data_IF_195158747816
#
_entry.id   IF_195158747816
#
_cell.length_a   1.000
_cell.length_b   1.000
_cell.length_c   1.000
_cell.angle_alpha   90.00
_cell.angle_beta   90.00
_cell.angle_gamma   90.00
#
_symmetry.space_group_name_H-M   'P 1'
#
loop_
_entity.id
_entity.type
_entity.pdbx_description
1 polymer ?
#
# COMPACT_ATOMS: atom_id res chain seq x y z
N UNK A 1 -13.22 -51.40 -40.86
CA UNK A 1 -13.52 -50.72 -41.97
C UNK A 1 -14.10 -49.73 -40.86
N UNK A 2 -13.76 -48.51 -40.81
CA UNK A 2 -12.31 -47.68 -41.41
C UNK A 2 -11.80 -46.34 -40.64
N UNK A 3 -10.66 -46.16 -40.38
CA UNK A 3 -9.79 -45.24 -40.32
C UNK A 3 -10.00 -43.96 -39.58
N UNK A 4 -9.07 -44.17 -38.47
CA UNK A 4 -8.51 -42.80 -38.15
C UNK A 4 -8.42 -41.43 -39.21
N UNK A 5 -8.59 -40.37 -38.71
CA UNK A 5 -8.26 -39.46 -39.47
C UNK A 5 -7.46 -38.08 -38.07
N UNK A 6 -5.85 -38.49 -38.56
CA UNK A 6 -4.83 -37.41 -38.16
C UNK A 6 -4.92 -36.36 -38.96
N UNK A 7 -5.11 -35.09 -38.20
CA UNK A 7 -4.38 -33.90 -39.12
C UNK A 7 -3.24 -33.58 -38.77
N UNK A 8 -2.32 -33.97 -39.80
CA UNK A 8 -0.96 -33.85 -40.36
C UNK A 8 -1.02 -31.72 -40.50
N UNK A 9 -0.33 -30.96 -39.36
CA UNK A 9 0.15 -30.17 -40.01
C UNK A 9 1.14 -30.18 -41.06
N UNK A 10 0.84 -29.83 -42.72
CA UNK A 10 1.81 -30.12 -43.28
C UNK A 10 2.51 -28.38 -43.30
N UNK A 11 4.33 -28.93 -43.42
CA UNK A 11 4.97 -28.11 -44.14
C UNK A 11 5.66 -26.15 -44.09
N UNK A 12 6.73 -25.92 -43.33
CA UNK A 12 7.76 -25.53 -43.83
C UNK A 12 7.58 -24.09 -44.45
N UNK A 13 7.39 -23.01 -43.46
CA UNK A 13 8.07 -21.51 -43.99
C UNK A 13 9.28 -21.71 -43.28
N UNK A 14 10.66 -21.90 -43.77
CA UNK A 14 11.85 -21.77 -43.01
C UNK A 14 11.94 -20.04 -43.23
N UNK A 15 12.10 -19.72 -41.85
CA UNK A 15 12.71 -18.31 -41.81
C UNK A 15 14.08 -18.22 -42.01
N UNK A 16 13.87 -17.88 -43.10
CA UNK A 16 15.73 -16.98 -44.17
C UNK A 16 15.26 -16.17 -43.56
N UNK A 17 16.61 -15.88 -42.58
CA UNK A 17 17.54 -14.99 -42.12
C UNK A 17 17.80 -13.71 -43.44
N UNK A 18 16.65 -12.89 -43.60
CA UNK A 18 17.80 -11.85 -44.65
C UNK A 18 17.65 -10.46 -44.05
N UNK A 19 18.32 -10.48 -43.15
CA UNK A 19 18.75 -9.36 -42.96
C UNK A 19 19.13 -8.93 -40.93
N UNK A 20 20.66 -9.33 -41.32
CA UNK A 20 21.10 -8.91 -40.00
C UNK A 20 20.62 -9.18 -38.64
N UNK A 21 20.11 -9.69 -37.97
CA UNK A 21 19.85 -10.09 -36.77
C UNK A 21 20.65 -11.23 -35.97
N UNK A 22 21.44 -10.84 -35.59
CA UNK A 22 22.51 -11.87 -34.61
C UNK A 22 22.06 -11.68 -33.48
N UNK A 23 22.39 -13.07 -32.81
CA UNK A 23 21.54 -12.71 -31.51
C UNK A 23 22.79 -11.57 -30.33
N UNK A 24 21.61 -11.12 -29.78
CA UNK A 24 22.50 -10.06 -28.84
C UNK A 24 23.17 -10.74 -27.92
N UNK A 25 24.82 -9.87 -27.54
CA UNK A 25 25.84 -10.73 -26.78
C UNK A 25 25.01 -10.44 -25.23
N UNK A 26 24.84 -11.40 -24.24
CA UNK A 26 24.70 -10.92 -23.44
C UNK A 26 25.80 -10.05 -22.40
N UNK A 27 25.69 -9.18 -22.19
CA UNK A 27 27.05 -8.24 -21.70
C UNK A 27 26.60 -7.89 -20.28
N UNK A 28 27.47 -7.74 -19.27
CA UNK A 28 27.44 -6.89 -17.56
C UNK A 28 27.39 -8.38 -16.91
N UNK A 29 26.16 -8.73 -16.21
CA UNK A 29 26.30 -9.41 -15.58
C UNK A 29 25.01 -10.20 -15.55
N UNK A 30 24.37 -10.19 -16.94
CA UNK A 30 23.15 -10.89 -17.29
C UNK A 30 23.46 -12.17 -17.72
N UNK A 31 22.85 -13.09 -17.52
CA UNK A 31 23.19 -14.68 -17.83
C UNK A 31 22.23 -15.08 -19.49
N UNK A 32 20.68 -14.37 -19.45
CA UNK A 32 19.92 -14.86 -20.21
C UNK A 32 19.67 -13.62 -21.09
N UNK A 33 19.12 -14.16 -22.46
CA UNK A 33 18.67 -13.00 -23.53
C UNK A 33 17.17 -12.75 -22.67
N UNK A 34 16.69 -13.55 -21.93
CA UNK A 34 14.90 -13.39 -21.55
C UNK A 34 14.57 -13.86 -20.42
N UNK A 35 13.65 -13.49 -19.07
CA UNK A 35 13.26 -13.85 -18.80
C UNK A 35 12.10 -14.29 -18.84
N UNK A 36 11.13 -15.09 -19.39
CA UNK A 36 9.97 -15.72 -19.56
C UNK A 36 8.99 -15.88 -18.43
N UNK A 37 8.45 -15.16 -17.89
CA UNK A 37 7.18 -15.07 -16.50
C UNK A 37 5.43 -15.52 -16.81
N UNK A 38 5.68 -16.56 -16.60
CA UNK A 38 3.98 -17.44 -17.23
C UNK A 38 3.30 -18.41 -15.61
N UNK A 39 2.11 -18.08 -15.75
CA UNK A 39 1.34 -18.94 -15.06
C UNK A 39 1.75 -20.60 -15.42
N UNK A 40 1.49 -21.59 -14.39
CA UNK A 40 1.66 -23.34 -14.50
C UNK A 40 0.55 -24.04 -15.33
N UNK A 41 -0.49 -23.24 -15.32
CA UNK A 41 -1.43 -23.21 -15.92
C UNK A 41 -1.26 -23.14 -18.14
N UNK A 42 -0.18 -22.45 -18.23
CA UNK A 42 -0.05 -21.99 -19.26
C UNK A 42 1.71 -22.91 -19.86
N UNK A 43 1.75 -23.54 -18.78
CA UNK A 43 3.47 -24.18 -19.19
C UNK A 43 3.48 -25.04 -20.30
N UNK A 44 2.36 -25.68 -20.50
CA UNK A 44 2.54 -26.63 -22.56
C UNK A 44 2.59 -25.48 -23.49
N UNK A 45 1.75 -24.27 -23.01
CA UNK A 45 1.81 -23.56 -24.03
C UNK A 45 3.67 -22.84 -24.52
N UNK A 46 4.17 -22.36 -23.06
CA UNK A 46 5.36 -21.64 -23.17
C UNK A 46 6.95 -22.50 -23.50
N UNK A 47 6.70 -23.79 -23.26
CA UNK A 47 7.71 -25.04 -23.01
C UNK A 47 7.80 -25.16 -24.80
N UNK A 48 6.08 -25.26 -25.47
CA UNK A 48 6.26 -24.99 -26.99
C UNK A 48 7.25 -23.89 -27.73
N UNK A 49 6.61 -22.55 -26.96
CA UNK A 49 7.18 -21.52 -27.58
C UNK A 49 8.75 -21.65 -27.52
N UNK A 50 9.39 -21.93 -26.33
CA UNK A 50 10.55 -21.78 -26.04
C UNK A 50 11.58 -22.58 -26.84
N UNK A 51 10.71 -23.79 -27.11
CA UNK A 51 11.63 -24.83 -28.14
C UNK A 51 11.88 -24.46 -29.31
N UNK A 52 10.72 -23.55 -29.72
CA UNK A 52 10.85 -23.35 -31.36
C UNK A 52 11.71 -22.12 -31.07
N UNK A 53 11.82 -21.10 -30.15
CA UNK A 53 12.85 -20.14 -30.14
C UNK A 53 14.26 -21.03 -30.26
N UNK A 54 14.38 -21.71 -29.20
CA UNK A 54 15.67 -22.20 -28.97
C UNK A 54 16.41 -22.60 -30.41
N UNK A 55 15.41 -23.77 -30.81
CA UNK A 55 15.91 -24.13 -32.57
C UNK A 55 16.09 -23.17 -33.39
N UNK A 56 14.97 -22.12 -33.43
CA UNK A 56 15.18 -21.04 -34.71
C UNK A 56 16.41 -19.94 -34.13
N UNK A 57 16.72 -19.97 -32.94
CA UNK A 57 17.93 -18.55 -32.66
C UNK A 57 18.98 -19.34 -31.98
N UNK A 58 19.99 -19.96 -33.02
CA UNK A 58 20.65 -20.83 -32.04
C UNK A 58 21.96 -19.85 -30.59
N UNK A 59 21.80 -20.53 -29.73
CA UNK A 59 22.54 -19.69 -28.79
C UNK A 59 21.44 -18.55 -28.06
N UNK A 60 20.32 -18.14 -28.24
CA UNK A 60 19.48 -17.76 -27.42
C UNK A 60 19.40 -18.36 -25.81
N UNK A 61 19.36 -18.00 -24.84
CA UNK A 61 19.43 -18.33 -23.80
C UNK A 61 17.89 -17.59 -22.84
N UNK A 62 17.24 -18.96 -22.46
CA UNK A 62 15.76 -17.92 -22.29
C UNK A 62 15.84 -18.55 -20.63
N UNK A 63 15.54 -17.82 -19.65
CA UNK A 63 15.40 -17.92 -18.14
C UNK A 63 14.09 -18.76 -17.98
N UNK A 64 13.45 -19.53 -17.38
CA UNK A 64 12.13 -19.67 -16.40
C UNK A 64 11.83 -20.34 -14.93
N UNK A 65 10.79 -20.38 -14.80
CA UNK A 65 11.30 -20.27 -12.69
C UNK A 65 10.64 -22.08 -13.04
N UNK A 66 10.19 -22.59 -14.09
CA UNK A 66 10.57 -24.10 -13.40
C UNK A 66 11.76 -24.96 -13.49
N UNK A 67 12.77 -23.79 -14.38
CA UNK A 67 14.21 -24.59 -14.79
C UNK A 67 15.20 -23.90 -14.02
N UNK A 68 14.88 -22.95 -13.64
CA UNK A 68 16.12 -21.91 -13.11
C UNK A 68 15.97 -21.48 -11.70
N UNK A 69 14.84 -21.57 -11.32
CA UNK A 69 14.68 -21.70 -10.07
C UNK A 69 15.14 -22.52 -8.58
N UNK A 70 16.22 -21.94 -7.86
CA UNK A 70 17.11 -22.31 -6.69
C UNK A 70 16.17 -22.81 -5.76
N UNK A 71 15.67 -24.34 -5.66
CA UNK A 71 15.15 -25.05 -4.18
C UNK A 71 15.85 -24.46 -2.85
N UNK A 72 15.23 -24.26 -2.05
CA UNK A 72 15.19 -23.31 -0.70
C UNK A 72 15.57 -21.42 -0.85
N UNK A 73 15.24 -21.45 -2.27
CA UNK A 73 15.05 -20.01 -1.80
C UNK A 73 13.54 -19.61 -2.02
N UNK A 74 13.10 -18.25 -1.67
CA UNK A 74 11.68 -17.67 -1.84
C UNK A 74 11.47 -17.42 -3.05
N UNK A 75 10.15 -17.69 -3.80
CA UNK A 75 9.81 -17.49 -4.92
C UNK A 75 10.20 -15.72 -5.18
N UNK A 76 10.06 -15.21 -4.52
CA UNK A 76 10.33 -13.98 -4.84
C UNK A 76 11.89 -13.42 -4.91
N UNK A 77 12.99 -13.85 -4.06
CA UNK A 77 14.25 -13.98 -4.50
C UNK A 77 14.28 -14.69 -5.83
N UNK A 78 13.82 -15.74 -6.12
CA UNK A 78 14.42 -16.48 -7.20
C UNK A 78 13.68 -15.87 -8.59
N UNK A 79 12.39 -14.94 -8.59
CA UNK A 79 12.45 -14.05 -9.57
C UNK A 79 12.91 -12.84 -9.82
N UNK A 80 13.23 -12.40 -8.44
CA UNK A 80 14.17 -10.99 -8.62
C UNK A 80 15.90 -11.52 -9.09
N UNK A 81 15.94 -12.33 -8.95
CA UNK A 81 17.16 -13.31 -9.48
C UNK A 81 17.21 -13.32 -11.23
N UNK A 82 16.11 -13.76 -11.75
CA UNK A 82 15.87 -14.41 -13.17
C UNK A 82 15.77 -13.11 -13.74
N UNK A 83 14.82 -12.11 -13.17
CA UNK A 83 14.72 -10.51 -13.85
C UNK A 83 16.35 -10.06 -13.85
N UNK A 84 17.04 -9.93 -12.84
CA UNK A 84 18.27 -8.71 -12.72
C UNK A 84 19.22 -9.81 -13.55
N UNK A 85 18.82 -11.03 -13.81
CA UNK A 85 20.06 -11.52 -14.42
C UNK A 85 19.49 -11.89 -16.28
N UNK A 86 18.40 -11.40 -16.53
CA UNK A 86 17.61 -11.49 -17.87
C UNK A 86 18.03 -10.38 -18.66
N UNK A 87 18.28 -10.06 -19.67
CA UNK A 87 17.96 -8.55 -20.72
C UNK A 87 16.40 -8.58 -20.96
N UNK A 88 16.01 -9.16 -21.37
CA UNK A 88 14.21 -8.87 -21.39
C UNK A 88 13.20 -9.61 -20.90
N UNK A 89 12.30 -9.27 -20.43
CA UNK A 89 10.89 -9.70 -19.39
C UNK A 89 10.05 -9.54 -20.30
N UNK A 90 9.83 -11.20 -20.45
CA UNK A 90 7.92 -11.74 -21.45
C UNK A 90 7.50 -11.55 -20.62
N UNK A 91 5.95 -11.47 -20.75
CA UNK A 91 5.02 -11.50 -19.89
C UNK A 91 3.92 -12.26 -20.32
N UNK A 92 3.91 -13.51 -20.29
CA UNK A 92 2.55 -14.51 -20.93
C UNK A 92 1.05 -14.08 -20.07
N UNK A 93 0.83 -13.30 -20.82
CA UNK A 93 -0.77 -12.78 -19.59
C UNK A 93 -1.81 -14.04 -20.39
N UNK A 94 -2.27 -14.56 -19.24
CA UNK A 94 -4.07 -15.26 -18.92
C UNK A 94 -4.66 -15.05 -17.91
N UNK A 95 -5.72 -15.11 -17.53
CA UNK A 95 -6.49 -15.10 -16.03
C UNK A 95 -5.44 -15.90 -15.37
N UNK A 96 -5.33 -16.79 -15.73
CA UNK A 96 -4.48 -17.42 -14.43
C UNK A 96 -3.37 -16.85 -14.16
N UNK A 97 -2.81 -16.09 -14.97
CA UNK A 97 -1.72 -15.35 -14.72
C UNK A 97 -1.35 -14.57 -14.35
N UNK A 98 -2.67 -13.50 -14.87
CA UNK A 98 -3.37 -12.28 -13.72
C UNK A 98 -3.64 -12.83 -12.05
N UNK A 99 -4.13 -13.76 -11.86
CA UNK A 99 -4.68 -14.14 -10.71
C UNK A 99 -4.04 -14.62 -9.65
N UNK A 100 -2.42 -15.06 -10.39
CA UNK A 100 -1.23 -16.22 -9.55
C UNK A 100 0.11 -15.02 -9.60
N UNK A 101 0.71 -14.47 -10.75
CA UNK A 101 1.83 -14.58 -10.98
C UNK A 101 2.17 -12.96 -10.90
N UNK A 102 1.25 -12.58 -11.71
CA UNK A 102 1.26 -10.88 -11.84
C UNK A 102 0.97 -10.52 -10.38
N UNK A 103 0.16 -11.02 -9.32
CA UNK A 103 -0.32 -11.12 -8.06
C UNK A 103 1.03 -10.35 -7.43
N UNK A 104 1.95 -11.64 -7.64
CA UNK A 104 2.87 -11.42 -6.69
C UNK A 104 4.16 -10.40 -7.48
N UNK A 105 4.41 -10.18 -8.19
CA UNK A 105 4.86 -8.94 -9.35
C UNK A 105 4.25 -7.80 -8.34
N UNK A 106 2.98 -7.65 -8.21
CA UNK A 106 2.69 -6.89 -8.10
C UNK A 106 2.32 -6.06 -6.64
N UNK A 107 2.17 -7.31 -5.65
CA UNK A 107 2.83 -7.24 -4.24
C UNK A 107 3.87 -6.52 -4.04
N UNK A 108 5.16 -7.26 -4.71
CA UNK A 108 6.63 -6.78 -4.88
C UNK A 108 7.13 -5.49 -5.30
N UNK A 109 6.05 -4.79 -6.08
CA UNK A 109 6.90 -3.94 -7.01
C UNK A 109 7.50 -3.36 -6.64
N UNK A 110 7.84 -2.74 -5.84
CA UNK A 110 9.60 -2.23 -5.02
C UNK A 110 10.42 -2.93 -5.15
N UNK A 111 10.32 -4.25 -4.85
CA UNK A 111 11.67 -5.14 -4.98
C UNK A 111 11.95 -5.16 -6.49
N UNK A 112 11.20 -4.90 -6.93
CA UNK A 112 11.34 -5.51 -8.81
C UNK A 112 11.67 -4.27 -9.06
N UNK A 113 11.30 -3.03 -8.49
CA UNK A 113 11.71 -1.87 -9.80
C UNK A 113 12.77 -1.61 -9.85
N UNK A 114 13.73 -1.31 -8.64
CA UNK A 114 15.16 -0.98 -8.59
C UNK A 114 15.55 -2.08 -9.98
N UNK A 115 15.06 -3.95 -10.04
CA UNK A 115 15.70 -4.56 -10.86
C UNK A 115 15.78 -4.79 -12.13
N UNK A 116 14.04 -4.00 -12.23
CA UNK A 116 13.28 -3.57 -13.92
C UNK A 116 14.04 -2.66 -14.05
N UNK A 117 14.13 -1.33 -13.74
CA UNK A 117 14.42 -0.14 -14.45
C UNK A 117 15.10 0.45 -15.56
N UNK A 118 16.20 -0.98 -15.59
CA UNK A 118 16.84 -0.93 -17.06
C UNK A 118 16.04 -1.79 -18.28
N UNK A 119 15.21 -2.74 -17.64
CA UNK A 119 14.64 -4.14 -18.66
C UNK A 119 13.60 -3.72 -19.63
N UNK A 120 13.89 -4.20 -20.78
CA UNK A 120 12.86 -4.09 -21.95
C UNK A 120 11.54 -5.11 -21.46
N UNK A 121 10.25 -4.91 -20.71
CA UNK A 121 8.99 -5.83 -20.82
C UNK A 121 8.80 -5.69 -22.04
N UNK A 122 7.86 -7.17 -22.38
CA UNK A 122 7.41 -7.23 -23.74
C UNK A 122 6.15 -8.60 -23.15
N UNK A 123 4.80 -7.60 -22.81
CA UNK A 123 3.66 -8.48 -23.03
C UNK A 123 3.02 -9.18 -23.95
N UNK A 124 2.68 -10.55 -23.76
CA UNK A 124 2.18 -11.42 -24.56
C UNK A 124 1.03 -11.53 -24.15
N UNK A 125 -0.01 -11.55 -24.76
CA UNK A 125 -1.52 -11.73 -24.57
C UNK A 125 -1.80 -13.45 -24.94
N UNK A 126 -1.69 -14.46 -24.29
CA UNK A 126 -2.37 -15.73 -24.32
C UNK A 126 -3.76 -16.32 -24.45
N UNK A 127 -4.14 -15.27 -23.37
CA UNK A 127 -5.77 -15.91 -23.72
C UNK A 127 -6.28 -14.19 -22.79
N UNK A 128 -7.95 -13.86 -23.17
CA UNK A 128 -8.25 -12.66 -23.09
C UNK A 128 -8.24 -12.24 -21.37
N UNK A 129 -7.87 -11.43 -20.80
CA UNK A 129 -7.39 -11.62 -19.30
C UNK A 129 -7.75 -9.96 -19.47
N UNK A 130 -7.89 -9.23 -18.12
CA UNK A 130 -8.33 -8.06 -17.24
C UNK A 130 -6.48 -7.47 -17.46
N UNK A 131 -6.07 -6.78 -18.24
CA UNK A 131 -4.50 -6.10 -18.02
C UNK A 131 -4.21 -5.37 -17.51
N UNK A 132 -3.27 -5.90 -16.47
CA UNK A 132 -2.89 -4.86 -15.49
C UNK A 132 -2.64 -3.38 -15.69
N UNK A 133 -2.66 -2.81 -15.04
CA UNK A 133 -2.68 -1.36 -15.38
C UNK A 133 -1.65 -0.61 -15.31
N UNK A 134 -0.25 -1.45 -14.61
CA UNK A 134 1.05 -1.52 -14.81
C UNK A 134 1.62 -1.62 -16.28
N UNK A 135 0.36 -2.77 -17.07
CA UNK A 135 0.90 -3.23 -18.76
C UNK A 135 0.12 -2.35 -19.42
N UNK A 136 -0.64 -1.36 -18.98
CA UNK A 136 -1.86 -1.14 -20.34
C UNK A 136 -0.93 0.11 -21.12
N UNK A 137 -0.45 0.69 -20.65
CA UNK A 137 0.58 1.83 -21.62
C UNK A 137 1.64 0.78 -22.62
N UNK A 138 2.04 -0.26 -22.35
CA UNK A 138 2.40 -1.33 -22.95
C UNK A 138 1.99 -1.43 -24.04
N UNK A 139 2.43 -1.73 -25.60
CA UNK A 139 1.94 -2.65 -26.76
C UNK A 139 2.06 -4.11 -26.05
N UNK A 140 1.33 -4.87 -26.64
CA UNK A 140 1.61 -6.60 -26.09
C UNK A 140 1.45 -6.87 -27.61
N UNK A 141 2.00 -8.63 -27.83
CA UNK A 141 1.74 -8.94 -28.79
C UNK A 141 0.70 -10.21 -28.63
N UNK A 142 -0.15 -10.56 -29.40
CA UNK A 142 -1.42 -11.28 -29.22
C UNK A 142 -1.05 -12.42 -29.93
N UNK A 143 -1.09 -13.52 -29.07
CA UNK A 143 -0.39 -15.35 -29.22
C UNK A 143 -1.59 -15.63 -30.71
N UNK A 144 -2.58 -15.22 -31.07
CA UNK A 144 -3.04 -15.74 -32.14
C UNK A 144 -2.76 -15.04 -33.35
N UNK A 145 -1.95 -13.85 -32.94
CA UNK A 145 -1.60 -13.37 -34.20
C UNK A 145 -0.70 -14.31 -35.09
N UNK A 146 -1.13 -13.84 -36.40
CA UNK A 146 -0.16 -15.25 -37.54
C UNK A 146 1.76 -14.66 -37.35
N UNK A 147 1.48 -13.70 -37.48
CA UNK A 147 3.30 -13.29 -37.67
C UNK A 147 3.46 -13.28 -36.02
N UNK A 148 3.19 -13.63 -34.96
CA UNK A 148 3.19 -13.14 -33.77
C UNK A 148 4.82 -14.22 -33.45
N UNK A 149 5.28 -15.17 -34.00
CA UNK A 149 6.39 -15.18 -33.79
C UNK A 149 7.73 -14.69 -34.35
N UNK A 150 7.34 -14.63 -35.16
CA UNK A 150 8.33 -13.18 -35.76
C UNK A 150 8.61 -12.40 -35.41
N UNK A 151 7.75 -11.55 -34.89
CA UNK A 151 7.12 -10.17 -34.43
C UNK A 151 8.15 -10.30 -32.80
N UNK A 152 8.37 -11.79 -32.16
CA UNK A 152 8.36 -11.52 -30.52
C UNK A 152 10.24 -12.15 -31.28
N UNK A 153 10.94 -12.88 -32.42
CA UNK A 153 11.82 -13.34 -32.62
C UNK A 153 12.54 -11.62 -32.67
N UNK A 154 12.38 -10.72 -33.21
CA UNK A 154 12.49 -9.49 -33.93
C UNK A 154 13.19 -8.38 -32.59
N UNK A 155 11.69 -8.87 -31.86
CA UNK A 155 11.86 -7.71 -30.29
C UNK A 155 12.97 -8.65 -29.19
N UNK A 156 12.92 -10.01 -29.17
CA UNK A 156 14.13 -10.69 -28.17
C UNK A 156 15.36 -10.21 -29.12
N UNK A 157 15.69 -10.10 -30.31
CA UNK A 157 16.57 -9.90 -30.99
C UNK A 157 17.26 -8.28 -30.65
N UNK A 158 16.10 -7.61 -30.37
CA UNK A 158 16.52 -6.12 -30.48
C UNK A 158 17.27 -5.54 -29.42
N UNK A 159 18.92 -5.02 -29.76
CA UNK A 159 20.11 -4.52 -28.75
C UNK A 159 19.44 -3.75 -28.10
N UNK A 160 19.15 -3.55 -26.95
CA UNK A 160 19.03 -2.84 -25.36
C UNK A 160 19.85 -1.46 -25.39
N UNK A 161 20.71 -1.35 -26.35
CA UNK A 161 21.73 -0.22 -25.49
C UNK A 161 20.96 1.13 -26.28
N UNK A 162 20.12 0.88 -27.19
CA UNK A 162 18.91 1.66 -28.18
C UNK A 162 17.78 2.34 -27.46
N UNK A 163 17.51 1.50 -26.37
CA UNK A 163 16.22 1.50 -25.95
C UNK A 163 16.35 2.27 -24.27
N UNK A 164 17.43 2.57 -23.80
CA UNK A 164 17.56 2.96 -22.31
C UNK A 164 17.03 4.46 -22.30
N UNK A 165 17.39 5.16 -23.98
CA UNK A 165 17.41 6.61 -24.10
C UNK A 165 15.18 6.53 -24.88
N UNK A 166 14.86 5.82 -25.71
CA UNK A 166 13.84 6.22 -26.03
C UNK A 166 12.30 5.33 -25.65
N UNK A 167 12.90 4.24 -24.40
CA UNK A 167 11.97 3.73 -23.62
C UNK A 167 12.41 4.60 -22.32
N UNK A 168 12.90 5.26 -21.73
CA UNK A 168 12.86 6.06 -20.29
C UNK A 168 11.38 6.53 -20.14
N UNK A 169 10.54 5.48 -20.02
CA UNK A 169 9.31 5.75 -19.28
C UNK A 169 9.36 6.11 -18.01
N UNK A 170 9.65 7.19 -17.65
CA UNK A 170 9.94 7.95 -16.32
C UNK A 170 9.22 7.28 -15.30
N UNK A 171 9.65 6.01 -14.53
CA UNK A 171 8.63 5.20 -13.77
C UNK A 171 8.04 5.87 -12.52
N UNK A 172 7.07 6.24 -12.92
CA UNK A 172 6.46 7.12 -12.47
C UNK A 172 5.29 5.78 -11.12
N UNK A 173 6.10 5.41 -10.33
CA UNK A 173 5.05 4.44 -9.21
C UNK A 173 3.93 4.61 -9.42
N UNK A 174 2.84 3.69 -9.76
CA UNK A 174 2.10 3.39 -9.70
C UNK A 174 2.15 2.42 -9.27
N UNK A 175 1.65 2.12 -7.67
CA UNK A 175 1.73 1.05 -6.90
C UNK A 175 0.16 0.21 -7.13
N UNK A 176 0.22 -0.83 -7.31
CA UNK A 176 -1.59 -1.22 -7.25
C UNK A 176 -0.60 -2.58 -6.38
N UNK A 177 -1.52 -3.69 -5.63
CA UNK A 177 -2.63 -3.02 -5.20
C UNK A 177 -2.53 -3.91 -3.80
N UNK A 178 -2.26 -2.65 -2.26
CA UNK A 178 -2.32 -2.69 -1.49
C UNK A 178 -1.75 -2.27 -0.63
N UNK A 179 -2.51 -1.22 0.08
CA UNK A 179 -2.04 -0.34 0.89
C UNK A 179 -1.70 1.44 -0.22
N UNK A 180 -2.36 1.21 -1.66
CA UNK A 180 -1.97 2.51 -2.21
C UNK A 180 -2.88 4.03 -1.59
N UNK A 181 -1.84 4.84 -1.24
CA UNK A 181 -2.50 6.04 -0.82
C UNK A 181 -3.49 6.82 -1.83
N UNK A 182 -4.81 7.24 -2.00
CA UNK A 182 -5.52 7.30 -3.24
C UNK A 182 -5.34 9.01 -2.73
N UNK A 183 -5.76 9.68 -2.10
CA UNK A 183 -5.89 11.17 -1.41
C UNK A 183 -5.80 11.54 0.16
N UNK A 184 -5.37 12.79 0.21
CA UNK A 184 -5.63 13.32 1.49
C UNK A 184 -6.74 14.10 1.28
N UNK A 185 -7.55 14.45 1.97
CA UNK A 185 -8.82 15.19 2.34
C UNK A 185 -8.64 16.32 3.53
N UNK A 186 -8.58 17.65 2.82
CA UNK A 186 -7.90 18.44 3.86
C UNK A 186 -9.76 18.98 4.62
N UNK A 187 -10.11 19.46 5.71
CA UNK A 187 -10.94 19.87 6.18
C UNK A 187 -11.27 21.41 5.32
N UNK A 188 -12.91 21.22 5.39
CA UNK A 188 -13.04 22.96 4.82
C UNK A 188 -12.70 24.04 5.77
N UNK A 189 -13.16 23.43 6.95
CA UNK A 189 -13.29 24.24 8.39
C UNK A 189 -12.02 25.06 8.23
N UNK A 190 -11.13 24.88 8.25
CA UNK A 190 -9.64 25.36 8.37
C UNK A 190 -9.35 24.95 9.71
N UNK A 191 -8.21 25.54 10.11
CA UNK A 191 -7.44 24.51 11.48
C UNK A 191 -8.20 25.86 12.92
N UNK A 192 -9.18 26.78 12.87
CA UNK A 192 -9.72 27.67 13.72
C UNK A 192 -10.66 26.56 14.75
N UNK A 193 -11.42 25.78 14.38
CA UNK A 193 -12.52 25.48 15.11
C UNK A 193 -11.76 24.16 16.30
N UNK A 194 -12.59 24.41 17.55
CA UNK A 194 -12.39 23.38 18.76
C UNK A 194 -12.85 22.26 18.71
N UNK A 195 -12.91 21.83 17.69
CA UNK A 195 -13.35 20.38 17.51
C UNK A 195 -12.78 19.75 15.94
N UNK A 196 -13.60 18.52 15.69
CA UNK A 196 -13.22 17.60 13.83
C UNK A 196 -13.51 18.37 13.26
N UNK A 197 -12.46 18.47 11.86
CA UNK A 197 -12.84 18.87 10.91
C UNK A 197 -13.62 18.44 9.95
N UNK A 198 -14.48 19.58 9.04
CA UNK A 198 -15.76 19.09 8.45
C UNK A 198 -14.70 18.39 6.92
N UNK A 199 -15.67 17.69 6.67
CA UNK A 199 -15.17 17.13 4.75
C UNK A 199 -16.55 17.20 3.73
N UNK A 200 -16.06 17.94 2.84
CA UNK A 200 -16.76 17.73 1.84
C UNK A 200 -17.64 16.47 1.30
N UNK A 201 -18.68 16.68 1.45
CA UNK A 201 -19.42 14.85 0.90
C UNK A 201 -20.40 15.85 -0.03
N UNK A 202 -20.14 16.40 -1.06
CA UNK A 202 -20.62 17.51 -1.71
C UNK A 202 -20.53 16.39 -3.45
N UNK A 203 -19.20 16.41 -3.38
CA UNK A 203 -18.59 15.49 -4.37
C UNK A 203 -17.41 14.58 -4.13
N UNK A 204 -17.80 13.30 -4.79
CA UNK A 204 -16.67 12.41 -4.76
C UNK A 204 -14.98 13.05 -5.91
N UNK A 205 -14.16 12.97 -5.14
CA UNK A 205 -13.51 13.10 -5.32
C UNK A 205 -12.73 12.78 -6.37
N UNK A 206 -11.88 13.03 -8.11
CA UNK A 206 -11.67 12.53 -9.24
C UNK A 206 -10.87 11.11 -8.71
N UNK A 207 -9.93 11.02 -8.09
CA UNK A 207 -9.02 9.58 -7.46
C UNK A 207 -9.31 8.70 -6.86
N UNK A 208 -11.14 9.46 -6.23
CA UNK A 208 -11.89 7.99 -5.69
C UNK A 208 -13.25 7.55 -6.32
N UNK A 209 -13.18 8.48 -8.33
CA UNK A 209 -14.37 7.56 -8.67
C UNK A 209 -13.33 7.01 -9.46
N UNK A 210 -12.64 5.91 -10.06
CA UNK A 210 -12.49 5.25 -10.62
C UNK A 210 -12.66 4.05 -9.57
N UNK A 211 -13.05 4.61 -8.13
CA UNK A 211 -13.04 2.89 -7.37
C UNK A 211 -14.13 2.92 -6.75
N UNK A 212 -15.37 4.13 -6.47
CA UNK A 212 -16.19 4.36 -5.64
C UNK A 212 -17.20 4.17 -7.02
N UNK A 213 -17.94 3.13 -7.41
CA UNK A 213 -18.75 3.17 -8.20
C UNK A 213 -20.18 3.85 -7.95
N UNK A 214 -20.68 4.03 -6.83
CA UNK A 214 -21.71 4.26 -6.11
C UNK A 214 -21.43 5.86 -5.07
N UNK A 215 -21.65 6.84 -5.62
CA UNK A 215 -21.45 7.96 -5.04
C UNK A 215 -22.45 8.06 -3.78
N UNK A 216 -22.97 7.82 -3.09
CA UNK A 216 -23.99 7.85 -2.57
C UNK A 216 -23.38 7.04 -1.14
N UNK A 217 -22.35 6.02 -1.40
CA UNK A 217 -21.43 5.14 -0.29
C UNK A 217 -20.57 6.76 -0.11
N UNK A 218 -20.05 6.83 -0.32
CA UNK A 218 -18.86 7.85 -0.54
C UNK A 218 -19.64 9.20 0.74
N UNK A 219 -20.46 9.61 -0.05
CA UNK A 219 -21.31 10.86 0.68
C UNK A 219 -21.90 10.46 2.30
N UNK A 220 -22.24 8.89 2.83
CA UNK A 220 -22.82 8.59 3.85
C UNK A 220 -21.49 8.26 4.54
N UNK A 221 -20.62 7.88 4.26
CA UNK A 221 -19.53 8.04 4.95
C UNK A 221 -19.30 9.09 5.31
N UNK A 222 -18.89 9.91 4.58
CA UNK A 222 -18.34 11.64 5.04
C UNK A 222 -19.54 11.88 5.45
N UNK A 223 -20.42 12.04 5.77
CA UNK A 223 -21.73 12.37 6.74
C UNK A 223 -21.45 11.91 8.49
N UNK A 224 -21.20 10.49 8.53
CA UNK A 224 -20.65 9.72 9.55
C UNK A 224 -19.56 10.14 10.37
N UNK A 225 -18.65 10.90 9.32
CA UNK A 225 -17.41 11.03 10.07
C UNK A 225 -17.62 12.46 10.57
N UNK A 226 -18.16 13.43 9.82
CA UNK A 226 -18.95 14.65 10.07
C UNK A 226 -19.45 15.06 11.66
N UNK A 227 -20.40 14.04 11.37
CA UNK A 227 -21.27 13.62 13.10
C UNK A 227 -20.49 13.67 14.15
N UNK A 228 -19.36 13.51 13.98
CA UNK A 228 -18.26 13.65 15.44
C UNK A 228 -18.45 14.43 16.09
N UNK A 229 -19.28 14.49 17.60
CA UNK A 229 -19.71 15.52 18.70
C UNK A 229 -18.94 16.13 19.05
N UNK A 230 -18.70 17.69 18.83
CA UNK A 230 -17.66 18.70 19.42
C UNK A 230 -17.53 18.30 20.69
N UNK A 231 -16.24 17.74 21.49
CA UNK A 231 -16.01 18.33 22.83
C UNK A 231 -16.33 19.46 23.65
N UNK A 232 -17.19 20.29 23.87
CA UNK A 232 -17.47 21.44 23.99
C UNK A 232 -17.31 21.65 25.64
N UNK A 233 -17.59 20.36 26.50
CA UNK A 233 -17.85 20.35 28.30
C UNK A 233 -16.70 20.62 28.89
N UNK A 234 -15.35 19.72 28.17
CA UNK A 234 -14.49 19.88 28.83
C UNK A 234 -13.06 20.83 28.52
N UNK A 235 -13.47 21.52 27.91
CA UNK A 235 -12.60 22.37 26.89
C UNK A 235 -12.42 23.74 27.77
N UNK A 236 -14.23 23.97 28.07
CA UNK A 236 -14.39 25.44 28.61
C UNK A 236 -13.98 25.36 30.03
N UNK A 237 -14.02 24.40 30.80
CA UNK A 237 -13.40 24.33 32.17
C UNK A 237 -12.56 24.85 32.69
N UNK A 238 -11.33 23.80 32.09
CA UNK A 238 -9.65 23.60 32.04
C UNK A 238 -9.27 25.05 31.67
N UNK A 239 -9.65 25.76 30.45
CA UNK A 239 -9.02 27.07 30.33
C UNK A 239 -9.20 27.97 31.29
N UNK A 240 -10.50 27.91 32.01
CA UNK A 240 -10.91 28.58 32.82
C UNK A 240 -10.05 28.29 34.34
N UNK A 241 -9.67 27.01 34.81
CA UNK A 241 -9.22 27.25 35.93
C UNK A 241 -7.26 27.26 35.29
N UNK A 242 -6.72 27.11 34.19
CA UNK A 242 -5.72 27.29 34.21
C UNK A 242 -5.37 29.15 33.55
N UNK A 243 -6.04 29.42 33.86
CA UNK A 243 -5.96 31.00 33.39
C UNK A 243 -6.13 31.70 34.76
N UNK A 244 -7.13 31.17 35.69
CA UNK A 244 -7.01 31.35 37.28
C UNK A 244 -5.61 31.10 37.58
N UNK A 245 -5.24 29.47 37.80
CA UNK A 245 -3.58 29.20 38.36
C UNK A 245 -3.01 30.46 37.54
N UNK A 246 -2.68 30.87 36.19
CA UNK A 246 -1.86 31.76 36.01
C UNK A 246 -1.80 33.05 36.35
N UNK A 247 -3.04 33.31 36.70
CA UNK A 247 -3.38 34.93 37.29
C UNK A 247 -3.32 34.87 38.77
N UNK A 248 -3.26 33.71 39.71
CA UNK A 248 -2.91 33.65 41.07
C UNK A 248 -1.00 33.69 41.16
N UNK A 249 -0.95 32.90 39.96
CA UNK A 249 0.86 32.85 40.07
C UNK A 249 1.78 34.61 40.08
N UNK A 250 0.90 34.68 38.98
CA UNK A 250 1.38 36.47 38.75
C UNK A 250 0.92 37.34 39.72
N UNK A 251 -0.38 37.30 40.41
CA UNK A 251 -0.73 38.01 41.71
C UNK A 251 0.60 37.70 42.66
N UNK A 252 0.72 36.39 42.91
CA UNK A 252 1.89 36.19 43.81
C UNK A 252 3.34 36.88 43.88
N UNK A 253 3.62 36.97 42.34
CA UNK A 253 4.85 37.53 41.91
C UNK A 253 4.96 39.12 42.24
N UNK A 254 3.83 39.67 41.86
CA UNK A 254 3.37 40.99 42.18
C UNK A 254 3.67 41.19 43.44
N UNK A 255 2.96 40.81 44.70
CA UNK A 255 3.39 40.87 45.93
C UNK A 255 4.39 41.00 46.37
N UNK A 256 5.49 39.71 45.84
CA UNK A 256 6.58 39.51 46.13
C UNK A 256 7.28 40.45 45.68
N UNK A 257 7.52 41.26 44.38
CA UNK A 257 7.94 42.62 44.26
C UNK A 257 7.57 43.67 44.95
N UNK A 258 6.21 44.02 45.37
CA UNK A 258 6.32 44.79 46.32
C UNK A 258 6.34 44.48 47.81
N UNK A 259 7.14 43.76 48.09
CA UNK A 259 7.25 43.49 49.46
C UNK A 259 8.41 43.59 49.41
N UNK A 260 9.46 43.08 48.15
CA UNK A 260 11.12 43.18 48.01
C UNK A 260 11.33 44.85 47.81
N UNK A 261 10.54 46.00 47.95
CA UNK A 261 10.67 47.18 47.83
C UNK A 261 10.59 47.77 49.22
N UNK A 262 10.24 46.77 50.60
CA UNK A 262 9.78 47.09 52.54
C UNK A 262 11.05 46.71 53.14
N UNK A 263 11.58 44.95 53.01
CA UNK A 263 12.23 44.58 53.49
C UNK A 263 12.68 43.26 53.48
N UNK A 264 13.84 42.29 53.72
CA UNK A 264 14.53 41.17 54.32
C UNK A 264 15.12 40.54 52.90
N UNK A 265 16.26 40.51 52.77
CA UNK A 265 16.48 39.82 51.60
C UNK A 265 16.73 37.96 51.43
N UNK A 266 16.52 37.29 52.79
CA UNK A 266 16.42 36.08 53.07
C UNK A 266 15.24 35.44 52.49
N UNK A 267 14.37 36.28 52.02
CA UNK A 267 13.04 35.69 51.60
C UNK A 267 12.64 35.13 50.54
N UNK A 268 13.30 36.23 49.41
CA UNK A 268 13.82 36.23 48.15
C UNK A 268 13.74 34.70 47.53
N UNK A 269 15.19 34.19 48.24
CA UNK A 269 15.84 32.58 47.94
C UNK A 269 14.75 31.79 48.34
N UNK A 270 13.37 31.89 48.86
CA UNK A 270 12.20 30.57 49.21
C UNK A 270 11.62 30.72 48.21
N UNK A 271 10.87 32.00 47.98
CA UNK A 271 9.66 32.51 47.48
C UNK A 271 9.68 32.85 45.95
N UNK A 272 10.86 32.57 45.41
CA UNK A 272 11.19 33.03 44.50
C UNK A 272 11.25 32.19 42.90
N UNK A 273 12.17 30.79 43.82
CA UNK A 273 11.94 29.33 42.97
C UNK A 273 11.08 29.03 43.24
N UNK A 274 10.41 29.31 44.36
CA UNK A 274 8.83 28.12 44.87
C UNK A 274 7.95 28.97 43.22
N UNK A 275 7.51 29.94 43.57
CA UNK A 275 7.09 30.57 42.33
C UNK A 275 7.66 30.32 40.85
N UNK A 276 8.80 30.00 40.43
CA UNK A 276 9.08 29.32 38.96
C UNK A 276 8.30 27.65 39.11
N UNK A 277 8.77 26.84 40.06
CA UNK A 277 8.12 25.95 40.01
C UNK A 277 6.67 25.68 39.93
N UNK A 278 6.09 26.64 40.41
CA UNK A 278 4.84 26.87 40.17
C UNK A 278 4.27 27.13 38.95
N UNK A 279 4.78 27.79 38.32
CA UNK A 279 4.66 28.69 36.82
C UNK A 279 4.96 27.26 35.76
N UNK A 280 6.62 26.47 36.29
CA UNK A 280 6.83 25.71 35.39
C UNK A 280 5.80 24.24 35.28
N UNK A 281 5.15 24.09 36.51
CA UNK A 281 4.47 23.33 36.60
C UNK A 281 2.82 23.17 36.15
N UNK A 282 2.22 24.53 35.98
CA UNK A 282 1.27 25.33 35.52
C UNK A 282 1.18 24.84 33.93
N UNK A 283 2.57 25.86 33.33
CA UNK A 283 3.08 25.60 31.91
C UNK A 283 2.49 24.32 31.25
N UNK A 284 3.26 22.68 31.96
CA UNK A 284 3.38 21.69 31.67
C UNK A 284 2.42 20.92 32.09
N UNK A 285 1.66 21.18 33.00
CA UNK A 285 -0.21 20.84 32.93
C UNK A 285 -0.79 21.13 31.92
N UNK A 286 -0.91 22.43 31.11
CA UNK A 286 -1.35 23.03 29.97
C UNK A 286 -0.97 22.48 28.98
N UNK A 287 0.10 22.13 28.39
CA UNK A 287 0.89 21.89 27.41
C UNK A 287 0.72 20.22 27.41
N UNK A 288 0.45 19.41 28.88
CA UNK A 288 -0.16 18.07 28.84
C UNK A 288 -1.29 18.25 28.72
N UNK A 289 -2.02 19.16 28.71
CA UNK A 289 -3.37 18.90 28.61
C UNK A 289 -3.88 19.18 27.02
N UNK A 290 -3.45 20.42 26.53
CA UNK A 290 -3.67 20.57 25.06
C UNK A 290 -3.35 19.49 24.31
N UNK A 291 -2.12 18.42 24.78
CA UNK A 291 -1.83 17.43 23.75
C UNK A 291 -2.77 15.95 24.06
N UNK A 292 -3.49 16.25 25.31
CA UNK A 292 -4.35 15.38 25.33
C UNK A 292 -5.48 15.53 25.08
N UNK A 293 -6.28 16.54 24.77
CA UNK A 293 -7.27 17.34 24.03
C UNK A 293 -6.86 16.79 22.70
N UNK A 294 -5.98 17.41 22.07
CA UNK A 294 -5.93 16.65 20.69
C UNK A 294 -5.74 15.40 20.35
N UNK A 295 -5.37 14.36 21.39
CA UNK A 295 -5.50 12.62 21.57
C UNK A 295 -6.81 12.25 21.45
N UNK A 296 -7.60 12.87 21.92
CA UNK A 296 -9.26 12.63 22.51
C UNK A 296 -9.93 12.90 21.10
N UNK A 297 -9.56 14.00 20.50
CA UNK A 297 -10.44 14.52 19.57
C UNK A 297 -10.02 13.51 18.09
N UNK A 298 -8.71 13.23 18.18
CA UNK A 298 -8.45 12.24 16.75
C UNK A 298 -8.77 10.83 16.91
N UNK A 299 -8.87 10.64 18.44
CA UNK A 299 -9.60 9.08 18.96
C UNK A 299 -11.00 8.82 18.37
N UNK A 300 -11.60 10.14 18.84
CA UNK A 300 -13.55 9.91 18.79
C UNK A 300 -13.67 10.18 17.08
N UNK A 301 -12.74 11.08 15.98
CA UNK A 301 -12.88 10.66 14.80
C UNK A 301 -12.62 9.64 14.32
N UNK A 302 -11.10 8.84 14.77
CA UNK A 302 -10.92 7.74 14.26
C UNK A 302 -11.97 6.77 14.55
N UNK A 303 -12.61 6.87 15.67
CA UNK A 303 -14.03 5.53 16.31
C UNK A 303 -15.21 6.08 14.90
N UNK A 304 -15.45 7.07 14.63
CA UNK A 304 -16.31 7.44 13.24
C UNK A 304 -15.95 7.12 12.04
N UNK A 305 -14.22 7.27 11.96
CA UNK A 305 -14.11 6.55 10.45
C UNK A 305 -13.97 4.85 10.69
N UNK A 306 -13.94 4.60 11.70
CA UNK A 306 -13.85 3.09 11.37
C UNK A 306 -15.46 2.90 11.45
N UNK A 307 -16.13 3.38 11.37
CA UNK A 307 -17.94 3.28 11.09
C UNK A 307 -18.16 3.66 10.26
N UNK A 308 -17.58 4.69 9.27
CA UNK A 308 -17.41 5.14 7.88
C UNK A 308 -16.82 3.54 7.00
N UNK A 309 -15.53 3.00 6.86
CA UNK A 309 -14.96 2.68 7.11
C UNK A 309 -15.67 0.49 6.32
N UNK A 310 -16.84 0.40 7.14
CA UNK A 310 -17.80 -0.59 7.28
C UNK A 310 -18.27 -0.44 5.89
N UNK A 311 -18.87 0.88 5.49
CA UNK A 311 -19.70 1.15 4.34
C UNK A 311 -17.93 0.89 2.91
N UNK A 312 -17.24 1.74 3.57
CA UNK A 312 -16.22 2.02 2.09
C UNK A 312 -15.46 0.44 1.87
N UNK A 313 -15.29 -0.52 2.57
CA UNK A 313 -14.65 -1.85 2.67
C UNK A 313 -15.08 -2.23 1.16
N UNK A 314 -16.30 -2.23 1.45
CA UNK A 314 -16.90 -2.67 0.09
C UNK A 314 -16.83 -2.24 -1.42
N UNK A 315 -15.78 -1.08 -1.20
CA UNK A 315 -15.21 -0.29 -2.43
C UNK A 315 -13.45 -0.50 -2.39
N UNK A 316 -13.01 -1.81 -0.83
CA UNK A 316 -11.59 -1.98 -1.42
C UNK A 316 -10.88 -0.44 -0.98
N UNK A 317 -11.42 0.67 0.32
CA UNK A 317 -11.26 1.67 0.77
C UNK A 317 -10.90 1.40 2.10
N UNK A 318 -10.01 2.08 2.51
CA UNK A 318 -10.16 2.41 4.30
C UNK A 318 -9.68 4.18 4.55
N UNK A 319 -10.20 4.76 4.95
CA UNK A 319 -9.83 5.89 5.82
C UNK A 319 -9.39 5.82 6.77
N UNK A 320 -8.29 6.80 7.09
CA UNK A 320 -7.70 7.26 8.27
C UNK A 320 -7.56 8.72 8.52
N UNK A 321 -7.58 9.12 9.65
CA UNK A 321 -6.78 10.16 9.87
C UNK A 321 -5.49 10.77 10.77
N UNK A 322 -4.79 11.25 10.33
CA UNK A 322 -3.50 11.79 11.35
C UNK A 322 -3.38 12.68 12.22
N UNK A 323 -4.60 14.16 12.23
CA UNK A 323 -4.89 15.03 12.52
C UNK A 323 -6.38 15.41 12.35
N UNK A 324 -6.62 16.23 13.27
CA UNK A 324 -8.18 16.98 13.61
C UNK A 324 -8.44 17.55 11.88
N UNK A 325 -7.68 17.73 10.90
CA UNK A 325 -7.79 18.66 10.10
C UNK A 325 -7.62 17.25 8.90
N UNK A 326 -7.34 16.09 8.46
CA UNK A 326 -6.64 15.52 7.28
C UNK A 326 -7.40 14.08 7.39
N UNK A 327 -7.55 13.86 6.44
CA UNK A 327 -8.61 11.99 6.12
C UNK A 327 -7.88 11.54 4.80
N UNK A 328 -7.15 10.78 5.28
CA UNK A 328 -6.49 10.02 4.21
C UNK A 328 -7.19 8.90 3.95
N UNK A 329 -7.10 8.56 2.29
CA UNK A 329 -8.06 7.51 1.03
C UNK A 329 -6.56 6.33 1.33
N UNK A 330 -7.09 5.04 1.20
CA UNK A 330 -6.09 3.98 0.85
C UNK A 330 -6.72 3.22 0.04
N UNK A 331 -6.32 2.64 -0.75
CA UNK A 331 -6.75 1.22 -1.43
C UNK A 331 -6.46 -0.14 -0.97
N UNK A 332 -7.38 -0.72 -0.34
CA UNK A 332 -6.99 -1.98 0.45
C UNK A 332 -7.91 -3.08 0.42
N UNK A 333 -7.63 -4.28 -0.23
CA UNK A 333 -8.87 -5.41 -0.45
C UNK A 333 -8.83 -6.00 0.61
N UNK A 334 -9.79 -5.98 1.62
CA UNK A 334 -10.18 -6.65 2.81
C UNK A 334 -10.73 -8.33 2.39
N UNK A 335 -10.93 -9.22 1.52
CA UNK A 335 -11.37 -10.20 1.33
C UNK A 335 -10.70 -11.11 1.85
N UNK A 336 -9.28 -11.35 1.61
CA UNK A 336 -8.66 -12.14 2.64
C UNK A 336 -8.44 -12.37 4.13
N UNK A 337 -8.75 -11.05 4.41
CA UNK A 337 -8.45 -10.49 5.53
C UNK A 337 -9.94 -11.38 6.16
N UNK A 338 -11.44 -10.90 5.23
CA UNK A 338 -12.63 -11.39 5.97
C UNK A 338 -12.59 -13.02 5.72
N UNK A 339 -11.69 -13.57 5.07
CA UNK A 339 -12.14 -15.62 4.94
C UNK A 339 -11.57 -15.53 6.10
N UNK A 340 -10.23 -15.33 6.73
CA UNK A 340 -9.36 -15.54 7.80
C UNK A 340 -10.57 -15.13 9.42
N UNK A 341 -10.88 -14.09 8.85
CA UNK A 341 -11.94 -13.68 9.96
C UNK A 341 -12.99 -14.68 10.14
N UNK A 342 -13.53 -15.33 8.93
CA UNK A 342 -14.76 -16.36 9.16
C UNK A 342 -13.77 -17.55 9.36
N UNK A 343 -12.72 -17.93 8.94
CA UNK A 343 -11.72 -19.31 9.45
C UNK A 343 -11.68 -19.25 11.01
N UNK A 344 -11.28 -17.77 11.45
CA UNK A 344 -11.01 -17.94 12.82
C UNK A 344 -12.35 -17.75 14.33
N UNK A 345 -13.19 -16.86 13.64
CA UNK A 345 -14.30 -17.00 14.23
C UNK A 345 -15.99 -17.36 13.82
N UNK A 346 -15.81 -18.73 12.51
CA UNK A 346 -16.77 -19.20 12.38
C UNK A 346 -17.80 -20.22 12.66
N UNK A 347 -17.23 -20.72 14.21
CA UNK A 347 -18.13 -21.37 15.01
C UNK A 347 -19.66 -20.85 15.40
N UNK A 348 -19.79 -19.29 15.32
CA UNK A 348 -20.83 -18.22 15.23
C UNK A 348 -20.89 -17.22 14.69
N UNK A 349 -21.79 -17.09 13.41
CA UNK A 349 -21.82 -15.96 12.56
C UNK A 349 -21.95 -14.62 13.07
N UNK A 350 -22.57 -14.68 14.19
CA UNK A 350 -23.30 -13.63 14.70
C UNK A 350 -21.97 -12.85 15.71
N UNK A 351 -20.98 -13.96 15.90
CA UNK A 351 -20.06 -13.41 16.95
C UNK A 351 -19.03 -13.24 16.06
N UNK A 352 -18.47 -13.69 14.72
CA UNK A 352 -17.98 -13.62 13.45
C UNK A 352 -18.51 -12.04 13.38
N UNK A 353 -19.51 -11.25 12.64
CA UNK A 353 -19.87 -10.09 12.42
C UNK A 353 -19.77 -9.28 13.33
N UNK A 354 -19.96 -9.54 14.51
CA UNK A 354 -19.52 -8.46 16.18
C UNK A 354 -18.07 -8.74 15.52
N UNK A 355 -17.42 -9.17 15.54
CA UNK A 355 -15.67 -9.44 15.94
C UNK A 355 -15.39 -8.46 14.64
N UNK A 356 -15.85 -8.81 13.54
CA UNK A 356 -15.33 -8.16 12.58
C UNK A 356 -15.43 -6.57 12.63
N UNK A 357 -16.96 -6.55 12.98
CA UNK A 357 -17.21 -4.77 13.17
C UNK A 357 -16.54 -4.04 14.30
N UNK A 358 -16.31 -4.76 15.15
CA UNK A 358 -15.61 -4.52 16.48
C UNK A 358 -13.86 -4.26 15.65
N UNK A 359 -13.42 -4.86 15.22
CA UNK A 359 -12.22 -4.55 14.64
C UNK A 359 -11.93 -3.58 13.38
N UNK A 360 -13.02 -3.33 12.46
CA UNK A 360 -13.19 -2.74 11.32
C UNK A 360 -13.12 -0.90 12.41
N UNK A 361 -13.69 -0.81 13.32
CA UNK A 361 -14.43 0.10 13.58
C UNK A 361 -12.42 0.55 14.38
N UNK A 362 -12.47 -0.37 15.75
CA UNK A 362 -11.38 0.38 16.20
C UNK A 362 -9.93 -0.09 15.37
N UNK A 363 -9.39 -0.24 14.21
CA UNK A 363 -8.02 -0.27 13.69
C UNK A 363 -8.21 -0.33 12.74
N UNK A 364 -8.84 -0.28 11.83
CA UNK A 364 -8.77 0.43 9.72
C UNK A 364 -8.58 1.76 9.70
N UNK A 365 -8.81 2.68 11.19
CA UNK A 365 -7.88 3.91 10.90
C UNK A 365 -6.61 3.74 10.71
N UNK A 366 -6.39 3.45 12.26
CA UNK A 366 -5.39 3.54 12.25
C UNK A 366 -4.04 2.70 11.14
N UNK A 367 -4.44 1.75 10.73
CA UNK A 367 -3.80 0.54 9.78
C UNK A 367 -3.79 1.41 8.41
N UNK A 368 -4.90 2.46 7.82
CA UNK A 368 -5.35 3.00 6.90
C UNK A 368 -4.24 4.33 7.16
N UNK A 369 -3.72 5.06 8.35
CA UNK A 369 -2.99 5.95 8.59
C UNK A 369 -1.34 5.38 8.33
N UNK A 370 -1.77 4.34 8.60
CA UNK A 370 0.43 3.70 8.59
C UNK A 370 0.04 3.68 7.35
N UNK A 371 -0.50 2.99 6.33
CA UNK A 371 -0.75 3.06 5.05
C UNK A 371 -0.06 4.30 3.94
N UNK A 372 -1.17 4.98 4.29
CA UNK A 372 -1.16 6.48 3.73
C UNK A 372 0.67 6.88 4.15
N UNK A 373 1.04 6.95 4.95
CA UNK A 373 2.48 8.10 5.57
C UNK A 373 3.65 6.58 5.37
N UNK A 374 3.19 5.52 5.20
CA UNK A 374 4.48 4.62 4.52
C UNK A 374 5.20 4.92 6.07
N UNK A 375 5.00 4.98 6.76
CA UNK A 375 5.16 5.08 8.85
C UNK A 375 4.58 3.83 9.16
N UNK A 376 5.40 3.19 9.90
CA UNK A 376 4.94 2.14 10.72
C UNK A 376 5.96 2.09 11.95
N UNK A 377 5.68 3.37 12.80
CA UNK A 377 6.40 3.37 14.21
C UNK A 377 6.78 2.24 15.12
N UNK A 378 7.70 1.36 14.50
CA UNK A 378 7.65 0.06 15.31
C UNK A 378 9.12 0.43 15.93
N UNK A 379 9.57 1.34 16.75
CA UNK A 379 10.69 0.95 17.99
C UNK A 379 9.93 1.43 19.60
N UNK A 380 10.20 0.03 19.86
CA UNK A 380 9.61 -0.27 21.33
C UNK A 380 8.20 -0.69 21.66
N UNK A 381 8.04 -1.47 22.52
CA UNK A 381 7.10 -2.52 22.87
C UNK A 381 5.61 -2.01 22.80
N UNK A 382 4.28 -2.48 22.14
CA UNK A 382 3.24 -1.34 21.93
C UNK A 382 3.13 -0.91 23.29
N UNK A 383 2.45 -0.16 23.71
CA UNK A 383 1.69 0.54 24.86
C UNK A 383 0.78 -0.16 25.38
N UNK A 384 0.35 -0.27 26.86
CA UNK A 384 -0.19 -1.38 27.89
C UNK A 384 -1.72 -1.76 27.14
N UNK A 385 -2.27 -0.81 26.79
CA UNK A 385 -3.37 -0.86 26.19
C UNK A 385 -4.17 -1.99 24.93
N UNK A 386 -2.89 -2.04 24.58
CA UNK A 386 -3.05 -3.25 23.30
C UNK A 386 -3.10 -4.63 23.56
N UNK A 387 -2.57 -4.71 25.14
CA UNK A 387 -2.51 -6.50 25.62
C UNK A 387 -3.76 -6.62 27.19
N UNK A 388 -4.69 -5.16 26.95
CA UNK A 388 -5.49 -5.71 28.07
C UNK A 388 -6.56 -6.50 27.97
N UNK A 389 -7.49 -6.01 26.95
CA UNK A 389 -8.22 -6.03 25.93
C UNK A 389 -8.85 -7.56 24.82
N UNK A 390 -7.59 -8.14 24.76
CA UNK A 390 -7.64 -9.27 23.73
C UNK A 390 -7.78 -9.34 22.06
N UNK A 391 -6.96 -9.06 21.82
CA UNK A 391 -6.39 -8.74 20.05
C UNK A 391 -6.56 -7.31 19.70
N UNK A 392 -5.63 -7.06 18.76
CA UNK A 392 -4.87 -6.13 17.96
C UNK A 392 -5.02 -6.09 16.12
N UNK A 393 -5.81 -5.69 15.96
CA UNK A 393 -6.17 -6.10 13.81
C UNK A 393 -5.01 -6.01 13.47
N UNK A 394 -3.46 -5.44 13.97
CA UNK A 394 -2.37 -6.09 13.12
C UNK A 394 -1.20 -7.11 13.40
N UNK A 395 -1.81 -7.87 14.88
CA UNK A 395 -1.25 -9.13 15.48
C UNK A 395 -2.03 -10.34 14.57
N UNK A 396 -3.35 -9.84 14.05
CA UNK A 396 -4.36 -10.49 13.46
C UNK A 396 -4.04 -10.45 12.11
N UNK A 397 -3.66 -9.57 11.14
CA UNK A 397 -3.46 -9.31 9.81
C UNK A 397 -1.77 -10.02 9.44
N UNK A 398 -0.97 -9.65 11.01
CA UNK A 398 0.83 -10.26 10.58
C UNK A 398 0.39 -12.01 10.93
N UNK A 399 -0.51 -12.39 11.86
CA UNK A 399 -0.72 -13.86 11.74
C UNK A 399 -0.83 -14.65 10.26
N UNK A 400 -2.09 -13.54 9.24
CA UNK A 400 -1.96 -13.86 7.82
C UNK A 400 -0.49 -13.52 6.84
N UNK A 401 0.11 -13.02 7.49
CA UNK A 401 1.59 -13.13 6.75
C UNK A 401 2.54 -14.25 7.31
N UNK A 402 2.82 -14.47 8.43
CA UNK A 402 3.70 -15.46 9.12
C UNK A 402 3.20 -16.43 9.13
N UNK A 403 2.54 -17.34 8.37
CA UNK A 403 2.04 -18.57 7.37
C UNK A 403 3.44 -18.56 6.64
N UNK A 404 3.93 -17.22 5.89
CA UNK A 404 5.24 -16.88 4.99
C UNK A 404 6.15 -16.54 6.54
N UNK A 405 7.32 -18.08 6.20
CA UNK A 405 8.39 -18.10 6.93
C UNK A 405 8.12 -18.07 8.48
N UNK A 406 8.34 -18.99 9.44
CA UNK A 406 9.68 -19.57 9.18
C UNK A 406 9.35 -20.77 10.95
N UNK A 407 10.96 -21.76 11.04
CA UNK A 407 12.24 -21.49 10.39
C UNK A 407 12.39 -22.71 9.64
#
# INVERSE_FOLDING_TARGET
MATSQNTEYGDSTSFSASGDLSVPRVTGTDKYHAFISFSGADSAWVHRLIHKLEETIPGIKICTHDRDFTAGKTIIENMAECIQSSQKIVMVLSPEFVDSRWCLFEANLSMFQDCMSHKAIVPIILRPCLMPLYLSHLTYLEAEDEEFFEKLCKRLLRNNAKETEDVLVHFQSSILYGGKHLLSLAAVNGHEEAGSGVFSDTCVPDALKAVVKDPEIYKKAIQLINDTPPDILNAKCTEGVLGLLLGFSLVILILIFVLSCFTMTWWYSIHLPASFVAFGVALHRGAYWKENKMKRITQDMNKKIGEANLLLAGCSILAGCSSKSSLDFVFVSLKDCREMFCITFGSDRELEQCMWTKAMIRYSPGYANCMAKKLFPFHNPPPPEHVSDGICFCQYVAMQIEGGNRP
#
